data_IF_270628660643
#
_entry.id   IF_270628660643
#
_cell.length_a   1.000
_cell.length_b   1.000
_cell.length_c   1.000
_cell.angle_alpha   90.00
_cell.angle_beta   90.00
_cell.angle_gamma   90.00
#
_symmetry.space_group_name_H-M   'P 1'
#
loop_
_entity.id
_entity.type
_entity.pdbx_description
1 polymer ?
#
# COMPACT_ATOMS: atom_id res chain seq x y z
N UNK A 1 -11.57 3.70 -31.04
CA UNK A 1 -11.20 4.86 -30.13
C UNK A 1 -11.04 3.97 -28.58
N UNK A 2 -9.57 4.33 -28.51
CA UNK A 2 -9.61 2.74 -27.24
C UNK A 2 -10.49 3.66 -25.36
N UNK A 3 -10.66 4.96 -25.69
CA UNK A 3 -11.47 5.93 -24.31
C UNK A 3 -13.13 6.26 -25.09
N UNK A 4 -14.15 5.49 -24.72
CA UNK A 4 -15.45 5.48 -25.06
C UNK A 4 -15.66 7.18 -24.39
N UNK A 5 -17.41 7.74 -24.52
CA UNK A 5 -17.23 8.89 -24.16
C UNK A 5 -17.01 9.74 -22.88
N UNK A 6 -17.48 8.71 -21.83
CA UNK A 6 -16.84 8.85 -20.46
C UNK A 6 -15.67 8.57 -19.89
N UNK A 7 -14.89 7.46 -20.76
CA UNK A 7 -13.19 7.78 -20.56
C UNK A 7 -12.72 9.14 -21.41
N UNK A 8 -13.41 9.71 -22.30
CA UNK A 8 -12.71 11.13 -22.58
C UNK A 8 -13.02 12.45 -21.64
N UNK A 9 -14.08 12.24 -21.13
CA UNK A 9 -14.77 13.07 -19.88
C UNK A 9 -13.89 13.16 -18.66
N UNK A 10 -13.56 11.68 -18.38
CA UNK A 10 -13.19 11.60 -17.11
C UNK A 10 -11.48 12.06 -17.52
N UNK A 11 -10.84 11.78 -18.32
CA UNK A 11 -9.51 12.63 -18.77
C UNK A 11 -9.34 13.95 -18.70
N UNK A 12 -10.89 14.38 -19.28
CA UNK A 12 -11.28 16.14 -19.23
C UNK A 12 -11.13 16.26 -18.10
N UNK A 13 -11.84 15.91 -16.88
CA UNK A 13 -11.21 16.26 -15.28
C UNK A 13 -10.41 16.21 -15.12
N UNK A 14 -9.68 14.79 -15.49
CA UNK A 14 -7.70 14.98 -14.65
C UNK A 14 -7.02 15.75 -15.07
N UNK A 15 -7.11 16.34 -16.39
CA UNK A 15 -6.19 17.52 -17.03
C UNK A 15 -6.91 19.04 -16.02
N UNK A 16 -8.34 18.73 -16.11
CA UNK A 16 -8.35 20.21 -15.28
C UNK A 16 -8.26 20.24 -14.02
N UNK A 17 -8.52 19.13 -13.31
CA UNK A 17 -7.37 18.92 -11.97
C UNK A 17 -6.34 19.02 -11.71
N UNK A 18 -5.36 18.78 -12.67
CA UNK A 18 -3.95 18.64 -12.71
C UNK A 18 -3.58 20.16 -13.19
N UNK A 19 -4.03 20.90 -13.74
CA UNK A 19 -3.92 22.24 -14.19
C UNK A 19 -4.20 23.15 -13.02
N UNK A 20 -5.48 23.07 -12.26
CA UNK A 20 -6.22 23.28 -11.25
C UNK A 20 -4.90 23.52 -10.10
N UNK A 21 -4.67 22.52 -9.56
CA UNK A 21 -3.57 22.25 -9.32
C UNK A 21 -2.16 22.87 -8.92
N UNK A 22 -1.60 22.83 -10.43
CA UNK A 22 -0.71 23.56 -10.44
C UNK A 22 -0.73 25.10 -10.20
N UNK A 23 -2.51 25.35 -11.06
CA UNK A 23 -2.40 26.81 -10.62
C UNK A 23 -2.47 27.52 -9.36
N UNK A 24 -3.25 26.53 -7.96
CA UNK A 24 -3.42 26.77 -6.83
C UNK A 24 -1.81 26.58 -6.41
N UNK A 25 -1.20 25.73 -7.13
CA UNK A 25 0.22 25.53 -6.25
C UNK A 25 1.29 26.98 -6.62
N UNK A 26 1.07 27.66 -7.41
CA UNK A 26 2.21 28.74 -7.94
C UNK A 26 1.12 29.92 -7.46
N UNK A 27 0.26 29.55 -6.82
CA UNK A 27 -0.66 31.03 -6.14
C UNK A 27 -0.38 31.03 -5.04
N UNK A 28 -0.26 29.78 -4.30
CA UNK A 28 0.35 30.01 -2.38
C UNK A 28 1.63 29.88 -2.98
N UNK A 29 2.50 28.45 -3.38
CA UNK A 29 3.48 28.95 -3.34
C UNK A 29 4.77 29.74 -3.91
N UNK A 30 3.88 30.18 -4.86
CA UNK A 30 5.04 31.90 -5.40
C UNK A 30 4.29 33.10 -5.43
N UNK A 31 2.79 33.20 -5.53
CA UNK A 31 2.67 34.50 -5.56
C UNK A 31 2.00 35.32 -3.95
N UNK A 32 1.75 34.32 -3.18
CA UNK A 32 1.19 34.94 -1.88
C UNK A 32 2.56 34.83 -1.42
N UNK A 33 3.50 33.94 -1.20
CA UNK A 33 4.74 33.81 -0.55
C UNK A 33 5.36 34.92 -0.64
N UNK A 34 5.70 35.43 -2.08
CA UNK A 34 6.72 35.97 -2.33
C UNK A 34 5.74 37.19 -1.48
N UNK A 35 4.55 37.61 -1.90
CA UNK A 35 3.81 38.83 -0.95
C UNK A 35 3.89 39.12 -0.04
N UNK A 36 3.92 37.89 0.79
CA UNK A 36 3.93 38.00 2.14
C UNK A 36 6.05 37.93 2.93
N UNK A 37 6.41 37.82 1.87
CA UNK A 37 7.86 38.08 2.06
C UNK A 37 8.54 36.57 2.62
N UNK A 38 7.66 35.62 2.51
CA UNK A 38 8.30 34.29 2.46
C UNK A 38 9.16 33.68 2.12
N UNK A 39 10.68 33.65 2.40
CA UNK A 39 11.60 32.90 1.89
C UNK A 39 11.35 31.20 1.58
N UNK A 40 10.56 30.53 0.75
CA UNK A 40 10.30 29.27 0.42
C UNK A 40 11.59 28.83 0.40
N UNK A 41 12.44 28.05 1.37
CA UNK A 41 13.67 26.87 1.22
C UNK A 41 13.10 25.57 1.21
N UNK A 42 14.13 24.62 0.31
CA UNK A 42 13.56 23.51 -0.59
C UNK A 42 12.78 23.31 -1.48
N UNK A 43 13.02 24.04 -2.68
CA UNK A 43 11.55 24.67 -3.68
C UNK A 43 11.38 23.00 -4.44
N UNK A 44 9.94 22.84 -4.72
CA UNK A 44 10.45 21.55 -5.27
C UNK A 44 11.31 21.01 -6.81
N UNK A 45 11.83 22.12 -7.60
CA UNK A 45 13.13 21.94 -8.63
C UNK A 45 14.60 21.72 -8.03
N UNK A 46 14.49 21.92 -6.58
CA UNK A 46 15.37 21.49 -5.53
C UNK A 46 15.84 20.05 -5.04
N UNK A 47 13.82 19.80 -5.00
CA UNK A 47 13.60 18.28 -5.00
C UNK A 47 13.69 17.26 -6.27
N UNK A 48 13.68 17.91 -7.18
CA UNK A 48 13.88 17.07 -8.33
C UNK A 48 15.12 15.91 -8.21
N UNK A 49 15.36 15.11 -7.75
CA UNK A 49 16.21 14.37 -7.73
C UNK A 49 15.79 13.06 -8.79
N UNK A 50 16.97 12.16 -9.28
CA UNK A 50 16.93 11.35 -10.09
C UNK A 50 17.28 10.09 -9.25
N UNK A 51 17.99 10.35 -8.28
CA UNK A 51 18.66 9.42 -6.96
C UNK A 51 17.37 8.65 -6.24
N UNK A 52 17.62 7.83 -5.73
CA UNK A 52 16.73 6.70 -4.66
C UNK A 52 16.59 7.76 -3.36
N UNK A 53 16.45 8.81 -3.15
CA UNK A 53 16.13 9.76 -2.41
C UNK A 53 16.16 8.56 -0.84
N UNK A 54 17.78 8.31 -0.87
CA UNK A 54 18.30 7.44 0.50
C UNK A 54 17.42 6.16 0.03
N UNK A 55 16.73 5.51 -0.67
CA UNK A 55 16.13 4.34 -0.49
C UNK A 55 17.05 3.12 -0.43
N UNK A 56 18.08 3.81 -1.36
CA UNK A 56 18.89 2.35 -1.52
C UNK A 56 19.37 1.27 -0.55
N UNK A 57 19.90 2.06 0.83
CA UNK A 57 19.51 0.78 1.59
C UNK A 57 18.97 -0.03 2.41
N UNK A 58 17.49 0.61 2.49
CA UNK A 58 16.82 0.02 2.68
C UNK A 58 16.06 -0.64 1.85
N UNK A 59 15.78 -0.66 0.20
CA UNK A 59 15.68 -1.67 -0.78
C UNK A 59 16.80 -2.68 -0.73
N UNK A 60 17.91 -2.38 -0.63
CA UNK A 60 18.91 -3.76 -0.35
C UNK A 60 18.57 -4.46 1.03
N UNK A 61 18.51 -3.78 2.58
CA UNK A 61 17.71 -4.66 3.76
C UNK A 61 16.56 -5.71 2.86
N UNK A 62 15.75 -4.96 2.60
CA UNK A 62 14.48 -5.76 2.07
C UNK A 62 15.22 -6.91 1.30
N UNK A 63 15.66 -6.58 0.16
CA UNK A 63 16.68 -8.04 -0.61
C UNK A 63 17.53 -9.17 0.32
N UNK A 64 17.91 -8.16 1.21
CA UNK A 64 18.60 -9.13 2.27
C UNK A 64 17.73 -10.35 2.75
N UNK A 65 16.46 -9.55 3.41
CA UNK A 65 15.70 -10.62 4.29
C UNK A 65 14.91 -11.10 3.12
N UNK A 66 14.53 -11.03 1.80
CA UNK A 66 14.08 -11.74 0.80
C UNK A 66 15.25 -13.14 0.60
N UNK A 67 16.13 -12.74 0.11
CA UNK A 67 16.96 -13.70 -0.14
C UNK A 67 17.20 -14.68 0.94
N UNK A 68 17.39 -14.39 2.65
CA UNK A 68 18.10 -14.97 3.63
C UNK A 68 16.24 -15.73 3.97
N UNK A 69 15.40 -15.94 3.48
CA UNK A 69 14.25 -16.26 3.98
C UNK A 69 12.54 -15.63 3.48
N UNK A 70 13.23 -16.85 1.54
CA UNK A 70 12.29 -16.92 0.06
C UNK A 70 11.30 -17.55 0.27
N UNK A 71 10.74 -18.67 1.45
CA UNK A 71 9.66 -19.05 1.30
C UNK A 71 8.36 -18.43 2.01
N UNK A 72 8.97 -18.33 4.00
CA UNK A 72 7.96 -17.73 4.09
C UNK A 72 8.10 -16.28 4.86
N UNK A 73 9.26 -15.72 4.41
CA UNK A 73 9.90 -14.45 4.98
C UNK A 73 10.19 -14.29 6.39
N UNK A 74 10.71 -13.10 6.67
CA UNK A 74 10.63 -12.93 8.21
C UNK A 74 9.36 -12.74 9.07
N UNK A 75 8.16 -12.77 8.33
CA UNK A 75 7.18 -12.30 8.98
C UNK A 75 6.78 -11.01 9.02
N UNK A 76 5.25 -11.10 9.46
CA UNK A 76 4.70 -9.37 9.40
C UNK A 76 5.23 -8.17 10.14
N UNK A 77 5.60 -6.96 9.71
CA UNK A 77 5.99 -5.74 10.38
C UNK A 77 7.74 -6.55 10.55
N UNK A 78 8.47 -7.45 10.35
CA UNK A 78 9.95 -7.50 10.47
C UNK A 78 10.86 -7.20 10.27
N UNK A 79 10.32 -6.31 8.97
CA UNK A 79 11.30 -4.90 8.52
C UNK A 79 11.51 -3.86 9.45
N UNK A 80 10.69 -3.65 10.01
CA UNK A 80 10.78 -2.29 11.22
C UNK A 80 11.83 -2.87 12.06
N UNK A 81 11.73 -4.18 12.47
CA UNK A 81 12.81 -4.55 13.94
C UNK A 81 13.74 -5.11 13.34
N UNK A 82 14.73 -4.48 12.32
CA UNK A 82 15.82 -4.63 11.97
C UNK A 82 15.98 -3.05 11.29
N UNK A 83 16.94 -3.15 12.59
CA UNK A 83 17.89 -1.41 12.27
C UNK A 83 18.52 -1.15 11.89
N UNK A 84 17.74 -0.08 11.12
CA UNK A 84 18.83 0.73 10.16
C UNK A 84 18.33 2.46 10.38
N UNK A 85 19.11 3.32 9.35
CA UNK A 85 18.87 4.82 10.02
C UNK A 85 17.94 5.47 8.88
N UNK A 86 17.53 5.00 7.95
CA UNK A 86 16.41 5.41 7.10
C UNK A 86 14.90 5.38 7.46
N UNK A 87 14.34 4.08 7.36
CA UNK A 87 13.06 4.12 7.45
C UNK A 87 12.38 2.79 8.09
N UNK A 88 11.52 2.56 8.83
CA UNK A 88 10.81 1.41 9.18
C UNK A 88 9.92 0.30 8.18
N UNK A 89 10.56 0.74 6.79
CA UNK A 89 9.94 0.05 5.70
C UNK A 89 10.81 0.75 4.10
N UNK A 90 10.52 -0.64 3.10
CA UNK A 90 11.55 0.09 1.28
C UNK A 90 10.65 0.65 1.32
N UNK A 91 9.34 1.36 0.98
CA UNK A 91 8.69 2.67 0.21
C UNK A 91 8.79 1.60 -0.82
N UNK A 92 8.45 0.05 -1.50
CA UNK A 92 8.04 -0.83 -2.47
C UNK A 92 7.42 -1.43 -2.17
N UNK A 93 6.24 -1.84 -2.26
CA UNK A 93 5.14 -3.08 -2.39
C UNK A 93 5.87 -4.13 -2.15
N UNK A 94 6.55 -4.60 -3.45
CA UNK A 94 7.07 -5.97 -3.85
C UNK A 94 7.92 -6.29 -2.39
N UNK A 95 9.07 -5.52 -2.46
CA UNK A 95 10.17 -5.60 -1.79
C UNK A 95 9.64 -5.84 -0.70
N UNK A 96 8.79 -4.72 -0.02
CA UNK A 96 7.94 -4.79 1.45
C UNK A 96 7.19 -6.70 1.93
N UNK A 97 6.15 -6.67 0.82
CA UNK A 97 5.41 -7.74 0.49
C UNK A 97 5.89 -9.25 0.80
N UNK A 98 7.31 -9.27 -0.38
CA UNK A 98 7.86 -10.17 -0.23
C UNK A 98 9.29 -11.08 0.83
N UNK A 99 9.53 -9.62 1.13
CA UNK A 99 10.88 -9.88 2.38
C UNK A 99 10.28 -10.12 3.81
N UNK A 100 8.66 -9.63 4.21
CA UNK A 100 7.87 -10.20 5.19
C UNK A 100 7.03 -11.48 5.25
N UNK A 101 6.72 -11.97 4.29
CA UNK A 101 5.95 -13.06 3.64
C UNK A 101 6.58 -13.71 2.39
N UNK A 102 7.10 -13.98 2.17
CA UNK A 102 8.45 -14.57 1.33
C UNK A 102 7.61 -14.49 -0.45
N UNK A 103 8.30 -15.47 -0.80
CA UNK A 103 8.22 -15.86 -3.19
C UNK A 103 6.54 -16.23 -3.25
N UNK A 104 6.54 -16.99 -2.74
CA UNK A 104 5.22 -17.54 -2.77
C UNK A 104 3.72 -16.89 -2.18
N UNK A 105 3.98 -16.31 -1.46
CA UNK A 105 2.92 -15.26 -0.98
C UNK A 105 2.78 -14.37 -2.11
N UNK A 106 3.82 -13.45 -2.51
CA UNK A 106 4.07 -12.01 -3.05
C UNK A 106 3.63 -12.65 -4.49
N UNK A 107 3.70 -14.03 -4.70
CA UNK A 107 3.36 -14.22 -6.23
C UNK A 107 2.07 -14.23 -6.09
N UNK A 108 1.42 -15.15 -5.06
CA UNK A 108 -0.12 -15.25 -5.15
C UNK A 108 -0.79 -14.32 -5.02
N UNK A 109 -0.06 -13.19 -4.31
CA UNK A 109 -1.02 -11.70 -4.78
C UNK A 109 -0.64 -11.20 -5.74
N UNK A 110 0.24 -11.19 -6.55
CA UNK A 110 0.38 -10.77 -7.78
C UNK A 110 -0.46 -11.52 -8.62
N UNK A 111 -0.73 -12.66 -8.60
CA UNK A 111 -1.35 -13.16 -9.63
C UNK A 111 -2.94 -12.80 -9.64
N UNK A 112 -3.48 -12.98 -8.33
CA UNK A 112 -4.93 -12.27 -7.44
C UNK A 112 -5.11 -10.77 -8.53
N UNK A 113 -3.96 -10.09 -7.70
CA UNK A 113 -4.29 -8.53 -8.67
C UNK A 113 -3.76 -8.65 -9.99
N UNK A 114 -3.51 -9.02 -10.48
CA UNK A 114 -3.35 -9.69 -12.09
C UNK A 114 -4.99 -9.98 -12.84
N UNK A 115 -5.33 -11.21 -11.85
CA UNK A 115 -6.57 -11.36 -12.74
C UNK A 115 -7.39 -10.52 -12.24
N UNK A 116 -7.98 -9.77 -11.17
CA UNK A 116 -8.68 -8.85 -10.69
C UNK A 116 -8.59 -7.47 -11.54
N UNK A 117 -7.67 -7.19 -11.97
CA UNK A 117 -7.23 -6.28 -13.20
C UNK A 117 -7.81 -6.49 -14.53
N UNK A 118 -7.81 -7.49 -15.05
CA UNK A 118 -7.58 -8.39 -16.51
C UNK A 118 -9.17 -8.19 -16.49
N UNK A 119 -9.70 -8.72 -15.50
CA UNK A 119 -11.18 -8.93 -15.74
C UNK A 119 -11.84 -7.64 -15.77
N UNK A 120 -11.41 -6.68 -14.94
CA UNK A 120 -11.79 -5.59 -14.80
C UNK A 120 -11.60 -4.66 -15.78
N UNK A 121 -11.01 -4.90 -16.95
CA UNK A 121 -10.25 -4.32 -18.17
C UNK A 121 -11.06 -4.88 -18.84
N UNK A 122 -11.64 -6.03 -19.42
CA UNK A 122 -12.64 -6.69 -20.12
C UNK A 122 -14.10 -6.19 -19.53
N UNK A 123 -14.60 -6.04 -18.91
CA UNK A 123 -15.88 -5.07 -18.33
C UNK A 123 -15.61 -3.44 -18.35
N UNK A 124 -14.74 -3.20 -18.35
CA UNK A 124 -14.45 -1.46 -18.96
C UNK A 124 -14.67 -1.69 -20.61
N UNK A 125 -14.29 -2.79 -21.21
CA UNK A 125 -13.73 -2.76 -22.75
C UNK A 125 -15.44 -2.94 -23.00
N UNK A 126 -16.15 -4.04 -22.77
CA UNK A 126 -17.78 -4.13 -22.80
C UNK A 126 -18.55 -2.86 -22.75
N UNK A 127 -18.63 -2.76 -22.07
CA UNK A 127 -18.92 -1.58 -20.92
C UNK A 127 -18.98 0.36 -21.74
N UNK A 128 -17.80 -0.14 -22.89
CA UNK A 128 -17.23 1.27 -22.88
C UNK A 128 -18.34 2.51 -24.10
N UNK A 129 -19.11 1.73 -24.40
CA UNK A 129 -20.70 2.10 -24.67
C UNK A 129 -21.62 2.71 -23.95
N UNK A 130 -21.38 2.28 -22.62
CA UNK A 130 -22.28 1.92 -21.65
C UNK A 130 -22.56 3.70 -21.32
N UNK A 131 -24.19 4.62 -20.97
CA UNK A 131 -24.01 5.47 -20.57
C UNK A 131 -24.48 5.44 -18.63
N UNK A 132 -24.37 4.46 -18.52
CA UNK A 132 -24.51 4.29 -16.96
C UNK A 132 -23.69 4.82 -15.98
N UNK A 133 -24.02 5.63 -14.90
CA UNK A 133 -22.74 6.25 -13.62
C UNK A 133 -21.91 5.32 -13.07
N UNK A 134 -22.46 4.61 -12.93
CA UNK A 134 -22.21 3.13 -12.55
C UNK A 134 -20.54 2.53 -13.01
N UNK A 135 -20.48 2.75 -14.92
CA UNK A 135 -19.55 2.50 -15.31
C UNK A 135 -18.93 3.46 -15.49
N UNK A 136 -18.78 4.68 -15.50
CA UNK A 136 -17.96 5.75 -15.15
C UNK A 136 -17.58 5.64 -13.94
N UNK A 137 -18.02 4.76 -12.59
CA UNK A 137 -17.56 4.58 -10.81
C UNK A 137 -16.70 4.02 -11.28
N UNK A 138 -16.76 2.68 -11.94
CA UNK A 138 -15.83 1.35 -11.98
C UNK A 138 -14.73 2.03 -12.58
N UNK A 139 -14.43 3.07 -13.53
CA UNK A 139 -13.61 3.23 -14.26
C UNK A 139 -12.84 4.41 -13.30
N UNK A 140 -13.44 5.25 -12.85
CA UNK A 140 -13.07 5.58 -11.87
C UNK A 140 -11.48 5.44 -10.53
N UNK A 141 -12.49 4.08 -10.16
CA UNK A 141 -11.86 3.15 -9.03
C UNK A 141 -10.94 2.52 -9.93
N UNK A 142 -10.95 1.82 -10.69
CA UNK A 142 -10.11 1.22 -11.36
C UNK A 142 -8.94 1.73 -11.40
N UNK A 143 -9.03 2.95 -12.13
CA UNK A 143 -7.77 3.88 -12.50
C UNK A 143 -7.03 4.14 -11.22
N UNK A 144 -8.01 4.97 -10.18
CA UNK A 144 -7.65 4.77 -8.69
C UNK A 144 -6.57 3.75 -8.43
N UNK A 145 -7.00 2.58 -8.30
CA UNK A 145 -6.16 1.51 -7.95
C UNK A 145 -4.97 1.64 -8.51
N UNK A 146 -5.29 1.26 -10.29
CA UNK A 146 -3.81 1.93 -10.91
C UNK A 146 -2.67 2.67 -10.35
N UNK A 147 -3.57 3.89 -9.77
CA UNK A 147 -2.88 4.94 -9.49
C UNK A 147 -1.81 4.28 -8.06
N UNK A 148 -2.50 4.20 -6.88
CA UNK A 148 -2.52 3.22 -5.69
C UNK A 148 -0.98 2.51 -6.12
N UNK A 149 -1.12 1.42 -6.96
CA UNK A 149 -0.44 0.69 -7.47
C UNK A 149 1.01 0.91 -7.70
N UNK A 150 0.99 2.06 -8.59
CA UNK A 150 1.97 2.79 -8.99
C UNK A 150 2.74 3.50 -7.98
N UNK A 151 2.00 4.34 -7.53
CA UNK A 151 2.26 5.15 -6.02
C UNK A 151 3.14 3.86 -4.54
N UNK A 152 2.89 2.63 -5.13
CA UNK A 152 3.07 1.96 -3.94
C UNK A 152 4.39 1.48 -3.98
N UNK A 153 5.06 1.56 -5.49
CA UNK A 153 6.17 1.48 -5.69
C UNK A 153 7.55 2.33 -5.10
N UNK A 154 7.10 3.61 -4.83
CA UNK A 154 7.92 4.18 -4.71
C UNK A 154 7.24 5.51 -3.15
N UNK A 155 6.29 4.60 -2.09
CA UNK A 155 6.11 4.90 -0.96
C UNK A 155 5.61 3.91 0.11
N UNK A 156 4.95 3.77 0.90
CA UNK A 156 4.86 3.38 2.21
C UNK A 156 3.43 3.06 2.14
N UNK A 157 2.76 3.40 1.27
CA UNK A 157 0.83 3.23 1.26
C UNK A 157 0.28 1.97 1.50
N UNK A 158 1.57 0.82 1.06
CA UNK A 158 0.59 -0.75 1.69
C UNK A 158 0.77 -0.91 3.54
N UNK A 159 1.56 0.06 4.22
CA UNK A 159 2.14 0.29 6.31
C UNK A 159 0.91 1.36 6.22
N UNK A 160 0.62 1.74 5.07
CA UNK A 160 0.04 3.20 6.51
C UNK A 160 -1.51 2.85 6.40
N UNK A 161 -1.80 2.85 7.53
CA UNK A 161 -3.69 3.17 8.02
C UNK A 161 -4.21 3.41 7.04
N UNK A 162 -4.25 4.82 6.89
CA UNK A 162 -5.31 5.42 6.44
C UNK A 162 -5.37 4.69 4.63
N UNK A 163 -4.10 4.64 4.25
CA UNK A 163 -4.24 4.36 2.74
C UNK A 163 -4.77 2.98 2.99
N UNK A 164 -4.20 2.00 4.04
CA UNK A 164 -5.17 0.81 3.39
C UNK A 164 -6.88 0.58 4.07
N UNK A 165 -7.20 1.61 4.88
CA UNK A 165 -8.47 1.83 4.68
C UNK A 165 -8.83 2.34 3.38
N UNK A 166 -8.26 3.37 2.51
CA UNK A 166 -8.67 3.70 1.62
C UNK A 166 -8.75 2.40 0.14
N UNK A 167 -7.66 1.60 0.14
CA UNK A 167 -7.47 0.65 -0.31
C UNK A 167 -8.59 -0.21 -0.52
N UNK A 168 -8.72 -0.87 0.95
CA UNK A 168 -10.15 -1.67 1.17
C UNK A 168 -11.46 -1.17 0.34
N UNK A 169 -11.87 0.48 0.83
CA UNK A 169 -13.15 0.81 0.26
C UNK A 169 -13.24 0.90 -1.53
N UNK A 170 -11.85 1.04 -2.43
CA UNK A 170 -11.61 1.39 -3.82
C UNK A 170 -12.01 0.15 -4.18
N UNK A 171 -11.06 -1.24 -3.29
CA UNK A 171 -11.10 -2.28 -3.65
C UNK A 171 -12.69 -3.22 -3.70
N UNK A 172 -13.32 -2.92 -2.28
CA UNK A 172 -14.37 -4.11 -2.06
C UNK A 172 -15.94 -2.52 -3.13
N UNK A 173 -15.88 -1.39 -3.46
CA UNK A 173 -16.90 -0.81 -4.25
C UNK A 173 -16.55 -1.67 -5.67
N UNK A 174 -15.51 -1.41 -6.22
CA UNK A 174 -14.92 -1.67 -7.56
C UNK A 174 -15.65 -3.27 -7.89
N UNK A 175 -15.31 -4.35 -6.58
CA UNK A 175 -15.82 -5.35 -6.25
C UNK A 175 -17.06 -5.87 -6.65
N UNK A 176 -18.48 -4.85 -5.77
CA UNK A 176 -19.48 -4.42 -5.74
C UNK A 176 -20.06 -4.17 -7.14
N UNK A 177 -19.08 -3.44 -7.75
CA UNK A 177 -19.71 -2.82 -8.98
C UNK A 177 -19.60 -4.32 -10.05
N UNK A 178 -18.85 -5.44 -10.06
CA UNK A 178 -18.92 -6.71 -11.02
C UNK A 178 -19.90 -7.58 -10.38
N UNK A 179 -21.02 -7.36 -11.48
CA UNK A 179 -21.90 -8.81 -11.14
C UNK A 179 -21.35 -10.15 -10.96
N UNK A 180 -21.39 -10.51 -9.84
CA UNK A 180 -20.77 -11.63 -9.24
C UNK A 180 -21.71 -12.73 -9.70
N UNK A 181 -21.08 -13.35 -10.40
CA UNK A 181 -21.17 -14.91 -11.34
C UNK A 181 -20.55 -15.84 -10.17
N UNK A 182 -21.55 -16.54 -9.35
CA UNK A 182 -21.39 -17.36 -8.29
C UNK A 182 -21.22 -18.37 -9.26
N UNK A 183 -19.77 -19.17 -9.35
CA UNK A 183 -19.74 -20.49 -9.66
C UNK A 183 -21.01 -21.36 -9.09
N UNK A 184 -20.76 -22.75 -9.18
CA UNK A 184 -21.78 -23.82 -8.41
C UNK A 184 -20.53 -24.08 -7.61
N UNK A 185 -20.26 -23.83 -6.14
CA UNK A 185 -19.57 -23.88 -5.15
C UNK A 185 -19.35 -25.50 -5.09
N UNK A 186 -18.32 -26.07 -4.90
CA UNK A 186 -18.31 -27.60 -4.29
C UNK A 186 -18.07 -27.46 -3.07
N UNK A 187 -19.18 -27.94 -2.24
CA UNK A 187 -18.64 -28.21 -0.68
C UNK A 187 -17.53 -28.69 -0.12
N UNK A 188 -16.56 -28.12 0.84
CA UNK A 188 -15.71 -28.72 0.89
C UNK A 188 -15.56 -28.56 2.90
N UNK A 189 -15.83 -29.48 3.16
CA UNK A 189 -16.92 -28.97 4.76
C UNK A 189 -15.50 -29.01 5.56
N UNK A 190 -14.54 -30.48 5.29
CA UNK A 190 -13.20 -30.54 5.96
C UNK A 190 -12.45 -29.12 6.02
N UNK A 191 -12.47 -28.73 4.42
CA UNK A 191 -11.73 -27.32 4.55
C UNK A 191 -11.88 -26.38 4.82
N UNK A 192 -13.47 -26.05 5.04
CA UNK A 192 -14.00 -25.23 5.65
C UNK A 192 -13.92 -25.17 7.16
N UNK A 193 -13.88 -26.79 7.88
CA UNK A 193 -13.37 -26.53 8.80
C UNK A 193 -12.18 -26.84 9.29
N UNK A 194 -11.34 -26.80 8.97
CA UNK A 194 -10.00 -26.79 8.87
C UNK A 194 -9.56 -25.25 8.87
N UNK A 195 -10.06 -24.59 8.00
CA UNK A 195 -9.66 -23.13 7.83
C UNK A 195 -10.25 -22.19 8.92
N UNK A 196 -11.60 -22.84 9.60
CA UNK A 196 -12.32 -22.07 11.15
C UNK A 196 -10.99 -22.15 12.40
N UNK A 197 -10.59 -23.56 12.31
CA UNK A 197 -9.82 -24.41 13.31
C UNK A 197 -8.50 -23.59 13.20
N UNK A 198 -8.03 -23.58 12.29
CA UNK A 198 -6.81 -22.37 11.85
C UNK A 198 -7.24 -20.97 12.37
N UNK A 199 -8.02 -20.69 11.99
CA UNK A 199 -8.59 -19.19 11.96
C UNK A 199 -8.24 -19.05 13.83
N UNK A 200 -9.12 -19.58 14.24
CA UNK A 200 -8.94 -19.51 15.83
C UNK A 200 -7.85 -20.07 16.55
N UNK A 201 -7.09 -20.72 16.09
CA UNK A 201 -6.20 -21.30 16.55
C UNK A 201 -5.05 -19.66 16.66
N UNK A 202 -4.92 -19.51 15.01
CA UNK A 202 -4.13 -18.02 14.69
C UNK A 202 -4.72 -17.01 15.79
N UNK A 203 -6.12 -16.62 15.49
CA UNK A 203 -6.43 -15.77 16.73
C UNK A 203 -6.21 -15.70 17.96
N UNK A 204 -6.07 -17.14 18.39
CA UNK A 204 -6.09 -17.37 19.82
C UNK A 204 -4.21 -17.15 20.15
N UNK A 205 -3.24 -17.64 19.59
CA UNK A 205 -1.82 -17.45 19.23
C UNK A 205 -1.75 -15.64 19.46
N UNK A 206 -2.24 -14.69 18.50
CA UNK A 206 -2.24 -13.31 18.38
C UNK A 206 -2.48 -12.84 19.85
N UNK A 207 -3.44 -13.29 20.66
CA UNK A 207 -4.12 -12.86 21.71
C UNK A 207 -3.02 -13.26 22.90
N UNK A 208 -2.25 -14.66 22.61
CA UNK A 208 -1.68 -15.10 24.10
C UNK A 208 -0.25 -14.23 23.75
N UNK A 209 0.31 -13.72 22.15
CA UNK A 209 1.30 -12.96 22.28
C UNK A 209 1.16 -11.36 22.65
N UNK A 210 -0.22 -11.11 21.92
CA UNK A 210 -0.57 -9.53 22.82
C UNK A 210 -0.21 -9.64 24.49
N UNK A 211 -1.21 -10.68 25.15
CA UNK A 211 -1.07 -11.02 26.64
C UNK A 211 0.42 -11.00 27.40
N UNK A 212 2.09 -11.54 26.46
CA UNK A 212 3.10 -11.54 27.02
C UNK A 212 3.63 -10.65 27.03
N UNK A 213 3.24 -10.06 25.65
CA UNK A 213 4.20 -8.93 25.31
C UNK A 213 3.87 -7.70 25.54
N UNK A 214 2.77 -7.25 25.31
CA UNK A 214 2.29 -6.09 25.13
C UNK A 214 2.54 -4.90 26.82
N UNK A 215 2.20 -5.70 27.62
CA UNK A 215 3.04 -5.08 29.01
C UNK A 215 4.65 -4.93 29.02
N UNK A 216 5.12 -5.04 28.05
CA UNK A 216 6.63 -4.84 28.49
C UNK A 216 7.10 -3.64 26.94
N UNK A 217 6.19 -3.13 26.09
CA UNK A 217 6.15 -2.53 25.06
C UNK A 217 7.28 -1.55 25.61
N UNK A 218 7.28 -0.57 25.81
CA UNK A 218 7.80 0.52 27.00
C UNK A 218 9.37 0.12 27.30
N UNK A 219 9.63 -0.86 28.01
CA UNK A 219 10.68 -1.54 27.99
C UNK A 219 11.51 -2.36 26.88
N UNK A 220 10.80 -3.05 25.91
CA UNK A 220 11.07 -2.75 24.85
C UNK A 220 12.07 -2.22 23.56
N UNK A 221 10.89 -0.91 23.78
CA UNK A 221 11.18 0.18 23.08
C UNK A 221 12.62 0.89 23.63
N UNK A 222 12.61 1.03 25.04
CA UNK A 222 13.82 1.29 25.58
C UNK A 222 15.36 0.23 25.46
N UNK A 223 15.06 -0.46 25.63
CA UNK A 223 15.95 -1.29 25.20
C UNK A 223 16.82 -1.24 23.65
N UNK A 224 15.91 -1.21 22.92
CA UNK A 224 16.13 -0.80 21.17
C UNK A 224 16.74 0.78 21.61
N UNK A 225 16.25 1.93 21.89
CA UNK A 225 16.87 2.96 22.23
C UNK A 225 18.20 3.01 22.20
N UNK A 226 18.49 2.34 23.55
CA UNK A 226 19.81 1.89 24.24
C UNK A 226 20.79 1.48 23.39
N UNK A 227 20.11 0.54 22.40
CA UNK A 227 21.11 -0.18 21.72
C UNK A 227 21.03 0.51 20.18
N UNK A 228 20.28 1.37 19.67
CA UNK A 228 19.94 1.47 18.50
C UNK A 228 20.14 2.94 18.05
N UNK A 229 19.91 4.02 19.24
CA UNK A 229 19.61 4.98 18.89
C UNK A 229 18.51 6.07 19.64
N UNK A 230 18.68 7.34 19.59
CA UNK A 230 18.01 8.03 20.37
C UNK A 230 15.61 8.32 19.64
N UNK A 231 15.62 7.70 18.37
CA UNK A 231 14.38 7.83 17.95
C UNK A 231 13.53 6.49 17.35
N UNK A 232 12.68 6.26 17.85
CA UNK A 232 11.73 5.73 17.23
C UNK A 232 11.23 6.22 15.90
N UNK A 233 11.03 4.77 14.52
CA UNK A 233 10.77 5.52 13.43
C UNK A 233 8.86 5.31 13.61
N UNK A 234 8.37 5.85 12.70
CA UNK A 234 6.96 6.06 12.65
C UNK A 234 6.34 4.45 11.78
N UNK A 235 5.80 3.41 12.78
CA UNK A 235 4.71 2.34 12.12
C UNK A 235 3.71 2.44 13.08
N UNK A 236 2.83 1.32 12.95
CA UNK A 236 1.47 1.04 14.09
C UNK A 236 1.78 0.34 14.85
N UNK A 237 3.03 0.05 15.58
CA UNK A 237 3.31 -0.03 16.75
C UNK A 237 4.77 0.45 17.44
N UNK A 238 5.14 1.62 16.32
CA UNK A 238 5.99 2.71 16.60
C UNK A 238 7.45 1.83 15.58
N UNK A 239 8.14 1.52 16.36
CA UNK A 239 9.26 0.48 16.05
C UNK A 239 8.89 -0.61 15.14
N UNK A 240 7.64 -1.12 15.70
CA UNK A 240 8.03 -2.78 15.41
C UNK A 240 8.28 -3.68 16.23
N UNK A 241 9.01 -3.78 17.24
CA UNK A 241 9.56 -4.30 18.16
C UNK A 241 8.36 -4.57 19.28
N UNK A 242 8.17 -5.84 18.93
CA UNK A 242 7.22 -6.94 20.16
C UNK A 242 7.74 -7.76 20.47
N UNK A 243 8.58 -8.50 20.51
CA UNK A 243 9.27 -9.63 20.67
C UNK A 243 11.00 -9.06 21.60
N UNK A 244 10.90 -9.86 22.93
CA UNK A 244 12.17 -9.67 23.25
C UNK A 244 13.75 -10.52 22.46
#
# INVERSE_FOLDING_TARGET
AVLGPWGRRWLGWQLAAMLGGLLLYWLVFKVLADYLGIEIVNIASDRLTTSLSGRGPIWWQAWHMLVERPWLGFGPMQFADIANSIAAHPHQAILQWASEWGVPSALCVAVLAWRGSWATVGVLRDRAPSAERADLLRLCLFAALVGALVQSMVDGVIVMPNSQVWLALVIGWLMALHVWRSPQTIELPLAWCAWKALGVLAVGLLVVIAVRDVPHIEQAQRQYLDAHGHHLQPRFWAQGVIAR
#
